data_IF_328088539843
#
_entry.id   IF_328088539843
#
_cell.length_a   1.000
_cell.length_b   1.000
_cell.length_c   1.000
_cell.angle_alpha   90.00
_cell.angle_beta   90.00
_cell.angle_gamma   90.00
#
_symmetry.space_group_name_H-M   'P 1'
#
loop_
_entity.id
_entity.type
_entity.pdbx_description
1 polymer ?
#
# COMPACT_ATOMS: atom_id res chain seq x y z
N UNK A 1 2.22 1.38 -20.43
CA UNK A 1 0.54 1.25 -20.60
C UNK A 1 -0.01 2.81 -21.06
N UNK A 2 -0.95 2.67 -22.48
CA UNK A 2 -1.45 3.78 -23.14
C UNK A 2 -2.85 4.29 -22.20
N UNK A 3 -2.61 5.70 -21.81
CA UNK A 3 -3.19 6.35 -21.26
C UNK A 3 -4.69 7.32 -21.65
N UNK A 4 -6.09 6.17 -21.54
CA UNK A 4 -6.89 7.63 -22.62
C UNK A 4 -7.75 8.17 -21.68
N UNK A 5 -8.78 8.68 -22.08
CA UNK A 5 -9.88 9.36 -21.55
C UNK A 5 -9.41 10.54 -19.95
N UNK A 6 -8.13 10.68 -20.17
CA UNK A 6 -7.96 11.90 -18.41
C UNK A 6 -7.33 12.56 -19.02
N UNK A 7 -7.21 13.26 -19.87
CA UNK A 7 -6.74 14.34 -20.70
C UNK A 7 -7.24 15.65 -19.94
N UNK A 8 -8.34 15.53 -18.91
CA UNK A 8 -8.67 17.08 -18.44
C UNK A 8 -8.02 16.72 -17.23
N UNK A 9 -7.75 15.75 -16.61
CA UNK A 9 -7.53 15.93 -15.33
C UNK A 9 -5.72 15.76 -15.22
N UNK A 10 -5.04 15.63 -16.28
CA UNK A 10 -3.68 15.34 -16.83
C UNK A 10 -3.55 17.13 -16.80
N UNK A 11 -4.41 17.62 -17.84
CA UNK A 11 -4.00 19.17 -18.18
C UNK A 11 -4.38 19.97 -16.93
N UNK A 12 -5.01 19.60 -15.83
CA UNK A 12 -6.07 20.83 -15.02
C UNK A 12 -4.53 20.49 -14.15
N UNK A 13 -3.87 19.24 -13.49
CA UNK A 13 -2.48 18.33 -12.75
C UNK A 13 -1.66 19.50 -13.20
N UNK A 14 -1.58 19.22 -14.81
CA UNK A 14 -0.27 20.09 -15.15
C UNK A 14 -0.01 21.68 -14.97
N UNK A 15 -1.09 22.51 -15.12
CA UNK A 15 -1.26 23.83 -14.61
C UNK A 15 -1.36 24.02 -13.36
N UNK A 16 -1.77 23.09 -12.16
CA UNK A 16 -1.52 23.21 -11.10
C UNK A 16 0.19 22.95 -10.48
N UNK A 17 0.76 21.91 -11.61
CA UNK A 17 2.05 22.03 -10.92
C UNK A 17 3.25 22.59 -11.61
N UNK A 18 2.28 23.54 -12.78
CA UNK A 18 3.03 25.05 -13.70
C UNK A 18 3.09 26.29 -12.21
N UNK A 19 2.14 25.74 -11.60
CA UNK A 19 1.55 27.44 -10.72
C UNK A 19 2.25 26.85 -9.33
N UNK A 20 3.48 26.20 -9.50
CA UNK A 20 4.09 25.39 -8.24
C UNK A 20 3.54 25.28 -7.50
N UNK A 21 2.12 24.44 -7.36
CA UNK A 21 1.06 23.54 -6.27
C UNK A 21 0.57 22.11 -6.58
N UNK A 22 0.81 21.63 -5.20
CA UNK A 22 0.40 20.03 -4.87
C UNK A 22 -0.61 19.74 -5.40
N UNK A 23 -1.03 18.81 -5.77
CA UNK A 23 -2.31 18.28 -6.56
C UNK A 23 -2.87 16.82 -5.52
N UNK A 24 -4.10 16.68 -5.21
CA UNK A 24 -4.73 15.83 -4.54
C UNK A 24 -5.69 15.17 -5.22
N UNK A 25 -4.99 14.10 -6.13
CA UNK A 25 -6.50 13.14 -6.87
C UNK A 25 -7.03 12.01 -6.05
N UNK A 26 -8.64 12.91 -5.86
CA UNK A 26 -9.14 12.34 -5.26
C UNK A 26 -10.68 11.71 -6.66
N UNK A 27 -10.68 10.46 -5.86
CA UNK A 27 -11.87 9.84 -6.33
C UNK A 27 -11.48 7.99 -5.54
N UNK A 28 -13.08 7.48 -5.99
CA UNK A 28 -13.28 5.61 -5.30
C UNK A 28 -12.03 5.11 -6.10
N UNK A 29 -12.18 4.13 -5.32
CA UNK A 29 -10.63 2.89 -5.61
C UNK A 29 -11.13 2.35 -7.04
N UNK A 30 -10.12 2.04 -7.85
CA UNK A 30 -10.39 1.25 -9.35
C UNK A 30 -10.57 2.06 -10.77
N UNK A 31 -10.56 3.76 -10.09
CA UNK A 31 -11.05 4.59 -11.12
C UNK A 31 -9.67 4.95 -12.03
N UNK A 32 -8.39 4.13 -11.54
CA UNK A 32 -7.06 5.04 -12.51
C UNK A 32 -6.69 6.09 -12.24
N UNK A 33 -6.60 6.85 -10.87
CA UNK A 33 -6.08 7.57 -10.28
C UNK A 33 -4.03 7.21 -10.71
N UNK A 34 -3.71 6.75 -10.82
CA UNK A 34 -2.32 5.57 -11.00
C UNK A 34 -2.27 6.19 -12.33
N UNK A 35 -3.02 5.71 -13.37
CA UNK A 35 -2.89 6.11 -14.46
C UNK A 35 -3.18 7.84 -14.66
N UNK A 36 -3.82 8.12 -13.84
CA UNK A 36 -3.96 9.61 -14.58
C UNK A 36 -2.00 10.15 -14.39
N UNK A 37 -1.38 9.93 -12.85
CA UNK A 37 0.03 9.50 -12.67
C UNK A 37 0.88 9.51 -13.49
N UNK A 38 0.54 8.32 -14.27
CA UNK A 38 1.52 7.77 -15.75
C UNK A 38 1.50 8.45 -16.64
N UNK A 39 0.30 8.90 -17.18
CA UNK A 39 -0.12 9.55 -18.09
C UNK A 39 0.87 11.15 -17.78
N UNK A 40 0.44 11.55 -16.80
CA UNK A 40 1.29 12.56 -16.24
C UNK A 40 2.72 12.90 -16.79
N UNK A 41 3.31 11.74 -15.91
CA UNK A 41 4.79 11.76 -16.56
C UNK A 41 5.28 11.73 -18.02
N UNK A 42 4.29 10.88 -18.91
CA UNK A 42 4.51 11.14 -20.70
C UNK A 42 4.40 12.41 -20.72
N UNK A 43 3.80 13.33 -20.77
CA UNK A 43 3.36 14.29 -20.82
C UNK A 43 4.36 15.62 -20.06
N UNK A 44 4.43 15.60 -18.92
CA UNK A 44 5.71 16.96 -18.10
C UNK A 44 6.87 16.25 -17.77
N UNK A 45 7.55 16.47 -18.62
CA UNK A 45 9.13 16.42 -18.53
C UNK A 45 10.31 16.85 -17.38
N UNK A 46 9.52 16.34 -16.05
CA UNK A 46 10.03 16.50 -15.04
C UNK A 46 10.44 15.55 -14.27
N UNK A 47 11.71 15.42 -13.71
CA UNK A 47 11.53 14.02 -13.01
C UNK A 47 10.80 13.66 -11.80
N UNK A 48 10.07 12.63 -11.86
CA UNK A 48 9.44 12.21 -11.09
C UNK A 48 10.16 10.70 -9.99
N UNK A 49 9.82 11.59 -8.41
CA UNK A 49 9.97 10.54 -7.32
C UNK A 49 8.63 9.95 -6.82
N UNK A 50 8.62 8.38 -6.86
CA UNK A 50 8.10 7.85 -6.26
C UNK A 50 8.32 7.18 -4.96
N UNK A 51 7.55 7.37 -4.13
CA UNK A 51 7.25 6.58 -2.51
C UNK A 51 6.19 5.60 -2.32
N UNK A 52 6.77 4.33 -2.15
CA UNK A 52 6.08 3.17 -1.76
C UNK A 52 6.34 2.94 -0.16
N UNK A 53 5.05 3.77 0.43
CA UNK A 53 4.69 3.58 2.10
C UNK A 53 5.11 2.56 2.30
N UNK A 54 4.37 1.33 1.52
CA UNK A 54 4.48 0.04 2.27
C UNK A 54 5.89 -0.96 2.10
N UNK A 55 6.84 -0.50 1.19
CA UNK A 55 7.81 -1.12 1.21
C UNK A 55 8.77 0.28 1.95
N UNK A 56 8.69 1.01 2.52
CA UNK A 56 9.10 1.68 3.52
C UNK A 56 9.03 0.83 5.06
N UNK A 57 7.93 0.78 4.86
CA UNK A 57 7.40 0.52 6.51
C UNK A 57 7.94 -1.18 6.69
N UNK A 58 7.87 -2.08 5.72
CA UNK A 58 8.63 -3.26 5.44
C UNK A 58 10.41 -2.97 5.81
N UNK A 59 11.19 -2.07 5.11
CA UNK A 59 12.29 -1.75 5.51
C UNK A 59 12.70 -1.08 6.35
N UNK A 60 11.87 -0.70 7.32
CA UNK A 60 12.57 0.10 8.35
C UNK A 60 11.80 -0.71 9.81
N UNK A 61 12.99 -0.48 10.68
CA UNK A 61 12.86 -2.12 11.36
C UNK A 61 12.48 -0.95 12.45
N UNK A 62 12.70 -0.08 12.75
CA UNK A 62 12.45 1.57 13.90
C UNK A 62 11.63 2.38 13.67
N UNK A 63 10.96 3.05 14.07
CA UNK A 63 9.92 4.17 13.21
C UNK A 63 11.20 5.43 13.46
N UNK A 64 11.99 5.97 13.65
CA UNK A 64 12.89 6.62 13.00
C UNK A 64 13.46 6.17 12.08
N UNK A 65 14.21 4.92 11.18
CA UNK A 65 14.65 4.84 9.80
C UNK A 65 13.48 4.99 9.39
N UNK A 66 12.28 4.98 9.49
CA UNK A 66 11.25 5.01 8.32
C UNK A 66 10.95 7.08 7.93
N UNK A 67 11.20 7.20 9.12
CA UNK A 67 10.55 9.33 9.17
C UNK A 67 12.46 9.52 8.60
N UNK A 68 13.17 9.18 8.69
CA UNK A 68 14.77 9.75 8.48
C UNK A 68 14.66 9.23 6.47
N UNK A 69 13.87 8.34 6.27
CA UNK A 69 13.93 7.47 5.41
C UNK A 69 12.89 8.44 4.39
N UNK A 70 11.72 8.62 4.86
CA UNK A 70 10.60 9.86 4.01
C UNK A 70 10.99 11.39 4.15
N UNK A 71 12.14 11.77 4.68
CA UNK A 71 12.54 13.04 4.69
C UNK A 71 13.48 13.40 3.66
N UNK A 72 14.29 11.36 3.45
CA UNK A 72 15.33 11.65 2.72
C UNK A 72 14.53 11.40 1.03
N UNK A 73 13.84 11.35 0.75
CA UNK A 73 12.47 11.25 -0.67
C UNK A 73 12.29 12.76 -0.52
N UNK A 74 11.90 13.40 0.35
CA UNK A 74 11.52 14.96 0.30
C UNK A 74 12.77 15.51 0.01
N UNK A 75 14.03 15.50 0.42
CA UNK A 75 14.52 16.69 0.34
C UNK A 75 15.07 16.14 -0.84
N UNK A 76 15.39 14.74 -1.40
CA UNK A 76 16.22 14.46 -3.16
C UNK A 76 14.93 14.93 -3.97
N UNK A 77 13.69 14.90 -3.59
CA UNK A 77 12.68 15.58 -4.40
C UNK A 77 12.59 17.01 -5.06
N UNK A 78 12.81 17.88 -3.48
CA UNK A 78 13.36 18.89 -3.52
C UNK A 78 14.33 19.57 -3.97
N UNK A 79 15.55 18.94 -3.77
CA UNK A 79 16.85 19.06 -4.46
C UNK A 79 16.78 19.06 -5.57
N UNK A 80 16.34 17.98 -6.79
CA UNK A 80 16.31 17.58 -7.71
C UNK A 80 14.95 18.59 -8.59
N UNK A 81 14.43 19.96 -8.12
CA UNK A 81 12.61 20.29 -8.21
C UNK A 81 12.07 18.71 -8.73
N UNK A 82 11.74 17.49 -8.65
CA UNK A 82 10.87 16.71 -8.66
C UNK A 82 9.98 16.33 -8.25
N UNK A 83 8.71 15.91 -9.23
CA UNK A 83 7.71 15.76 -8.54
C UNK A 83 7.47 14.72 -7.81
N UNK A 84 7.01 15.00 -6.15
CA UNK A 84 6.71 13.66 -5.57
C UNK A 84 5.71 13.12 -5.54
N UNK A 85 5.85 11.82 -5.51
CA UNK A 85 4.19 10.75 -5.91
C UNK A 85 4.05 10.33 -4.54
N UNK A 86 3.01 10.40 -4.23
CA UNK A 86 2.51 9.82 -3.01
C UNK A 86 1.26 8.97 -3.00
N UNK A 87 1.26 7.55 -3.27
CA UNK A 87 -0.05 6.48 -3.03
C UNK A 87 -0.46 6.82 -1.91
N UNK A 88 -2.37 6.56 -1.99
CA UNK A 88 -2.87 6.60 -1.00
C UNK A 88 -2.58 7.56 0.51
N UNK A 89 -2.28 9.00 0.87
CA UNK A 89 -1.72 9.36 1.38
C UNK A 89 -2.88 9.32 2.87
N UNK A 90 -3.85 8.68 2.93
CA UNK A 90 -4.33 8.31 4.05
C UNK A 90 -4.07 7.40 4.90
N UNK A 91 -2.94 6.77 4.28
CA UNK A 91 -1.91 5.32 4.68
C UNK A 91 -0.84 6.44 5.72
N UNK A 92 0.05 7.76 5.16
CA UNK A 92 0.44 8.03 6.13
C UNK A 92 0.23 8.62 7.51
N UNK A 93 -1.34 9.29 7.33
CA UNK A 93 -2.01 9.22 8.60
C UNK A 93 -2.73 8.15 9.61
N UNK A 94 -2.54 6.96 8.83
CA UNK A 94 -2.96 5.66 9.72
C UNK A 94 -1.65 5.27 10.43
N UNK A 95 -0.55 5.46 9.79
CA UNK A 95 0.93 5.70 10.85
C UNK A 95 1.21 6.70 11.83
N UNK A 96 0.67 8.02 11.96
CA UNK A 96 0.46 8.86 12.61
C UNK A 96 -0.18 8.61 13.93
N UNK A 97 -1.69 8.33 13.59
CA UNK A 97 -2.66 7.56 14.29
C UNK A 97 -1.90 6.40 15.04
N UNK A 98 -1.21 5.86 14.86
CA UNK A 98 -0.41 4.53 15.37
C UNK A 98 -1.07 3.34 14.93
N UNK A 99 -2.18 3.41 13.77
CA UNK A 99 -3.02 2.64 13.45
C UNK A 99 -2.31 1.20 12.92
N UNK A 100 -1.00 1.25 12.64
CA UNK A 100 -0.06 0.71 11.85
C UNK A 100 0.36 -1.32 11.57
N UNK A 101 0.11 -1.69 13.54
CA UNK A 101 0.14 -3.31 13.45
C UNK A 101 -1.41 -3.36 12.88
N UNK A 102 -2.14 -2.80 12.93
CA UNK A 102 -4.04 -3.49 11.72
C UNK A 102 -3.51 -3.06 10.72
N UNK A 103 -2.64 -2.52 9.93
CA UNK A 103 -2.86 -2.27 8.17
C UNK A 103 -1.69 -3.09 7.66
N UNK A 104 -0.29 -3.22 8.34
CA UNK A 104 1.29 -3.50 8.15
C UNK A 104 1.61 -4.84 8.70
N UNK A 105 0.74 -5.27 9.96
CA UNK A 105 1.14 -5.89 11.37
C UNK A 105 2.54 -5.89 11.97
N UNK A 106 3.17 -3.89 11.94
CA UNK A 106 3.72 -3.69 12.52
C UNK A 106 3.64 -2.87 13.41
N UNK A 107 5.05 -2.72 14.28
CA UNK A 107 4.28 -1.92 15.63
C UNK A 107 4.78 -1.00 15.49
N UNK A 108 5.02 -0.11 14.45
CA UNK A 108 5.85 1.05 14.10
C UNK A 108 5.23 2.12 14.33
N UNK A 109 4.67 2.46 15.12
CA UNK A 109 3.99 3.80 15.04
C UNK A 109 4.97 5.24 14.80
N UNK A 110 4.72 5.90 14.00
CA UNK A 110 5.38 7.06 13.65
C UNK A 110 4.97 8.09 14.52
N UNK A 111 6.07 8.74 14.61
CA UNK A 111 5.47 10.45 15.25
C UNK A 111 4.70 11.43 14.66
N UNK A 112 3.68 12.23 14.56
CA UNK A 112 3.01 13.20 13.34
C UNK A 112 3.96 14.38 13.46
N UNK A 113 5.54 13.92 13.45
CA UNK A 113 6.40 15.07 12.77
C UNK A 113 6.61 15.10 11.17
N UNK A 114 7.08 14.28 10.41
CA UNK A 114 7.52 13.97 9.22
C UNK A 114 5.89 14.17 8.00
N UNK A 115 5.07 13.88 8.80
CA UNK A 115 3.93 14.48 7.81
C UNK A 115 3.70 15.97 7.91
N UNK A 116 4.17 16.77 8.83
CA UNK A 116 3.82 17.97 9.44
C UNK A 116 4.77 18.68 8.57
N UNK A 117 6.38 17.97 8.38
CA UNK A 117 7.56 18.94 7.93
C UNK A 117 7.51 18.77 6.48
N UNK A 118 6.84 17.31 5.80
CA UNK A 118 6.18 17.50 4.65
C UNK A 118 5.38 18.55 4.18
N UNK A 119 4.21 18.93 5.01
CA UNK A 119 2.96 19.99 4.81
C UNK A 119 3.81 21.42 5.04
N UNK A 120 4.96 21.36 5.57
CA UNK A 120 5.54 22.61 5.72
C UNK A 120 6.32 22.90 4.59
N UNK A 121 7.14 22.09 3.61
CA UNK A 121 7.52 21.65 2.39
C UNK A 121 6.74 22.35 1.32
N UNK A 122 5.09 21.52 1.17
CA UNK A 122 4.78 21.81 0.39
C UNK A 122 4.17 23.32 0.83
N UNK A 123 3.60 23.98 1.71
CA UNK A 123 3.29 24.80 2.23
C UNK A 123 4.50 26.20 1.70
N UNK A 124 5.65 26.05 1.82
CA UNK A 124 6.49 27.00 1.28
C UNK A 124 7.02 26.84 -0.27
N UNK A 125 6.31 26.03 -1.16
CA UNK A 125 6.62 25.83 -2.56
C UNK A 125 8.13 24.99 -2.76
N UNK A 126 8.47 24.59 -1.62
CA UNK A 126 9.71 23.89 -1.71
C UNK A 126 9.72 22.29 -2.50
N UNK A 127 8.35 21.95 -2.28
CA UNK A 127 8.13 20.78 -2.63
C UNK A 127 7.44 20.43 -3.26
N UNK A 128 6.84 20.37 -4.93
CA UNK A 128 5.99 19.77 -5.85
C UNK A 128 5.60 18.31 -5.46
N UNK A 129 3.97 18.28 -5.01
CA UNK A 129 3.55 16.87 -4.78
C UNK A 129 2.69 16.61 -5.54
N UNK A 130 2.44 15.07 -5.81
CA UNK A 130 1.42 14.27 -6.20
C UNK A 130 0.21 13.60 -5.20
N UNK A 131 -0.39 13.55 -4.68
CA UNK A 131 -0.66 12.51 -3.92
C UNK A 131 -2.08 11.92 -4.26
N UNK A 132 -2.83 10.74 -3.91
CA UNK A 132 -3.91 9.94 -4.41
C UNK A 132 -4.75 9.55 -3.24
N UNK A 133 -5.93 9.68 -3.02
CA UNK A 133 -6.66 9.12 -2.02
C UNK A 133 -8.21 8.48 -2.44
N UNK A 134 -8.96 8.05 -1.48
CA UNK A 134 -9.70 6.93 -2.03
C UNK A 134 -11.23 7.89 -1.32
N UNK A 135 -11.21 8.85 -0.78
CA UNK A 135 -12.36 9.89 -0.53
C UNK A 135 -11.45 10.80 0.06
N UNK A 136 -12.65 12.00 -0.73
CA UNK A 136 -12.94 13.31 0.09
C UNK A 136 -12.83 13.51 1.45
N UNK A 137 -14.13 12.66 2.29
CA UNK A 137 -14.39 12.72 3.97
C UNK A 137 -12.65 11.99 4.62
N UNK A 138 -11.91 10.98 3.58
CA UNK A 138 -10.94 11.17 4.75
C UNK A 138 -9.80 12.54 4.37
N UNK A 139 -9.76 12.94 3.52
CA UNK A 139 -8.82 14.37 3.59
C UNK A 139 -9.87 15.42 4.57
N UNK A 140 -10.52 15.55 4.46
CA UNK A 140 -11.50 16.42 5.75
C UNK A 140 -11.18 16.00 7.01
N UNK A 141 -10.46 15.01 7.28
CA UNK A 141 -9.84 14.91 8.70
C UNK A 141 -8.74 14.96 9.36
N UNK A 142 -7.81 15.31 7.91
CA UNK A 142 -6.36 15.80 7.84
C UNK A 142 -6.25 17.03 8.20
N UNK A 143 -5.81 17.30 9.29
CA UNK A 143 -5.91 19.16 10.09
C UNK A 143 -4.68 19.62 8.58
N UNK A 144 -5.39 20.75 8.31
CA UNK A 144 -4.60 22.05 7.11
C UNK A 144 -4.27 21.47 6.09
N UNK A 145 -4.03 19.96 5.58
CA UNK A 145 -3.59 19.80 4.22
C UNK A 145 -4.24 19.93 3.56
N UNK A 146 -5.55 19.96 3.25
CA UNK A 146 -6.33 20.32 1.97
C UNK A 146 -5.77 21.91 2.03
N UNK A 147 -5.45 22.62 2.17
CA UNK A 147 -5.67 24.40 1.91
C UNK A 147 -3.66 24.30 1.21
N UNK A 148 -3.14 23.51 0.89
CA UNK A 148 -1.99 23.73 0.12
C UNK A 148 -2.40 22.62 -1.37
N UNK A 149 -3.59 21.83 -1.39
CA UNK A 149 -3.16 21.75 -2.72
C UNK A 149 -4.64 21.65 -3.36
N UNK A 150 -4.42 21.60 -4.30
CA UNK A 150 -5.60 21.43 -5.59
C UNK A 150 -6.71 20.21 -5.83
N UNK A 151 -7.68 20.36 -4.99
CA UNK A 151 -8.19 18.55 -5.60
C UNK A 151 -8.65 18.62 -6.99
N UNK A 152 -8.34 17.87 -7.71
CA UNK A 152 -8.70 17.18 -8.94
C UNK A 152 -9.76 15.74 -9.02
N UNK A 153 -10.66 15.93 -9.35
CA UNK A 153 -11.73 15.15 -8.90
C UNK A 153 -11.58 14.11 -10.16
N UNK A 154 -11.24 12.22 -9.89
CA UNK A 154 -11.10 11.49 -11.28
C UNK A 154 -12.16 10.66 -10.91
N UNK A 155 -13.12 10.63 -12.00
CA UNK A 155 -14.63 10.07 -11.74
C UNK A 155 -14.43 8.57 -12.06
N UNK A 156 -15.50 8.15 -12.11
CA UNK A 156 -15.48 6.70 -13.35
C UNK A 156 -15.80 7.12 -14.69
N UNK A 157 -14.90 5.75 -15.49
CA UNK A 157 -15.34 6.36 -16.70
C UNK A 157 -16.85 5.34 -17.15
N UNK A 158 -17.31 5.59 -18.58
CA UNK A 158 -18.84 5.50 -18.85
C UNK A 158 -17.85 3.59 -19.58
N UNK A 159 -18.92 2.96 -19.92
CA UNK A 159 -19.07 1.69 -20.35
C UNK A 159 -18.13 1.66 -21.55
N UNK A 160 -18.27 2.54 -22.48
CA UNK A 160 -18.24 2.60 -23.63
C UNK A 160 -16.77 3.36 -23.97
N UNK A 161 -16.24 4.19 -23.04
CA UNK A 161 -14.95 4.42 -22.42
C UNK A 161 -14.04 3.65 -21.92
N UNK A 162 -14.50 2.43 -21.02
CA UNK A 162 -13.64 1.81 -20.37
C UNK A 162 -13.82 0.46 -21.63
N UNK A 163 -14.46 0.09 -22.31
CA UNK A 163 -14.27 -0.95 -23.39
C UNK A 163 -13.03 -0.38 -24.81
N UNK A 164 -13.32 0.43 -24.63
CA UNK A 164 -11.82 1.53 -25.75
C UNK A 164 -10.93 1.24 -25.10
N UNK A 165 -10.74 1.97 -23.66
CA UNK A 165 -9.44 1.97 -22.98
C UNK A 165 -8.78 0.25 -22.67
N UNK A 166 -9.87 -0.84 -22.64
CA UNK A 166 -9.60 -2.17 -22.40
C UNK A 166 -8.95 -2.23 -23.48
N UNK A 167 -9.45 -2.26 -24.36
CA UNK A 167 -9.15 -2.68 -26.07
C UNK A 167 -7.41 -2.16 -26.38
N UNK A 168 -7.74 -0.65 -26.31
CA UNK A 168 -6.53 -0.14 -26.38
C UNK A 168 -5.03 -0.91 -25.32
N UNK A 169 -5.31 -0.92 -24.20
CA UNK A 169 -4.55 -1.86 -23.53
C UNK A 169 -4.36 -3.31 -23.65
N UNK A 170 -5.26 -3.80 -24.38
CA UNK A 170 -5.03 -5.22 -24.62
C UNK A 170 -3.79 -5.97 -24.48
N UNK A 171 -2.87 -5.46 -25.31
CA UNK A 171 -1.51 -5.88 -25.20
C UNK A 171 -1.12 -6.06 -23.90
N UNK A 172 -1.25 -5.49 -23.37
CA UNK A 172 -0.29 -5.23 -22.01
C UNK A 172 -1.59 -6.35 -20.69
N UNK A 173 -2.42 -6.22 -21.48
CA UNK A 173 -3.33 -7.15 -20.71
C UNK A 173 -3.10 -8.95 -21.06
N UNK A 174 -2.96 -8.96 -22.25
CA UNK A 174 -2.68 -10.31 -22.84
C UNK A 174 -1.06 -11.03 -22.84
N UNK A 175 -0.49 -10.12 -22.49
CA UNK A 175 1.09 -10.05 -21.60
C UNK A 175 1.06 -10.56 -20.72
N UNK A 176 0.65 -9.89 -19.63
CA UNK A 176 0.30 -10.15 -17.72
C UNK A 176 -0.44 -11.28 -17.89
N UNK A 177 -1.82 -11.78 -18.45
CA UNK A 177 -2.13 -12.87 -18.02
C UNK A 177 -1.52 -14.30 -18.86
N UNK A 178 -1.08 -13.88 -20.04
CA UNK A 178 -0.20 -14.82 -20.59
C UNK A 178 -1.48 -16.00 -21.77
N UNK A 179 -2.23 -14.96 -22.27
CA UNK A 179 -3.39 -15.63 -22.63
C UNK A 179 -3.97 -14.66 -24.11
N UNK A 180 -5.19 -14.70 -24.65
CA UNK A 180 -5.54 -14.18 -25.88
C UNK A 180 -7.06 -13.80 -25.11
N UNK A 181 -7.57 -12.48 -25.11
CA UNK A 181 -8.76 -11.86 -24.99
C UNK A 181 -9.16 -11.25 -26.18
N UNK A 182 -10.50 -11.76 -26.08
CA UNK A 182 -11.52 -11.72 -27.55
C UNK A 182 -12.01 -10.40 -26.90
N UNK A 183 -12.56 -9.62 -27.82
CA UNK A 183 -12.97 -7.93 -27.67
C UNK A 183 -14.48 -8.11 -27.26
N UNK A 184 -14.95 -9.51 -28.01
CA UNK A 184 -16.19 -9.63 -26.86
C UNK A 184 -16.21 -10.51 -25.68
N UNK A 185 -15.17 -11.02 -25.15
CA UNK A 185 -14.90 -11.62 -23.71
C UNK A 185 -14.87 -9.91 -22.64
N UNK A 186 -14.41 -9.23 -23.60
CA UNK A 186 -13.96 -7.47 -22.68
C UNK A 186 -15.47 -6.62 -22.81
N UNK A 187 -15.94 -6.52 -23.99
CA UNK A 187 -17.50 -6.15 -23.91
C UNK A 187 -17.92 -6.72 -22.52
N UNK A 188 -18.11 -8.53 -22.77
CA UNK A 188 -18.90 -8.80 -21.63
C UNK A 188 -18.61 -8.47 -20.00
N UNK A 189 -17.19 -8.63 -19.88
CA UNK A 189 -16.67 -7.98 -18.68
C UNK A 189 -17.37 -6.87 -18.23
N UNK A 190 -17.13 -6.08 -19.18
CA UNK A 190 -17.94 -4.51 -18.31
C UNK A 190 -19.36 -5.02 -18.11
N UNK A 191 -20.02 -5.15 -19.15
CA UNK A 191 -21.63 -5.21 -18.60
C UNK A 191 -21.74 -5.76 -17.36
N UNK A 192 -20.89 -6.94 -17.59
CA UNK A 192 -21.41 -7.94 -16.25
C UNK A 192 -21.07 -7.50 -14.62
N UNK A 193 -20.13 -6.32 -15.06
CA UNK A 193 -19.20 -5.64 -13.26
C UNK A 193 -20.30 -4.74 -13.23
N UNK A 194 -20.69 -3.85 -14.18
CA UNK A 194 -21.82 -2.57 -14.48
C UNK A 194 -22.88 -3.33 -13.63
N UNK A 195 -23.34 -4.73 -13.36
CA UNK A 195 -24.71 -4.64 -13.01
C UNK A 195 -24.61 -5.68 -11.91
N UNK A 196 -23.35 -6.77 -11.61
CA UNK A 196 -22.98 -7.25 -10.42
C UNK A 196 -22.47 -6.68 -9.32
N UNK A 197 -21.55 -5.78 -9.77
CA UNK A 197 -20.50 -5.02 -8.84
C UNK A 197 -20.94 -3.68 -8.74
N UNK A 198 -21.96 -2.78 -8.33
CA UNK A 198 -22.07 -1.31 -8.33
C UNK A 198 -20.95 -0.69 -7.10
N UNK A 199 -20.56 -1.51 -6.32
CA UNK A 199 -19.23 -0.89 -5.44
C UNK A 199 -18.39 -0.95 -5.83
N UNK A 200 -17.47 -1.28 -7.16
CA UNK A 200 -16.66 -1.24 -7.52
C UNK A 200 -16.61 0.04 -8.72
N UNK A 201 -15.26 0.47 -9.25
CA UNK A 201 -15.83 1.30 -10.51
C UNK A 201 -15.22 0.17 -11.58
N UNK A 202 -15.13 1.11 -12.65
CA UNK A 202 -14.21 1.35 -14.23
C UNK A 202 -13.62 1.88 -13.97
N UNK A 203 -12.59 1.39 -14.90
CA UNK A 203 -12.23 0.49 -15.48
C UNK A 203 -11.45 -0.67 -14.30
N UNK A 204 -11.19 -0.48 -13.24
CA UNK A 204 -10.88 -1.72 -12.54
C UNK A 204 -11.36 -2.73 -11.85
N UNK A 205 -12.56 -2.78 -11.89
CA UNK A 205 -13.05 -3.78 -11.70
C UNK A 205 -13.59 -4.86 -13.02
N UNK A 206 -13.28 -4.32 -13.87
CA UNK A 206 -13.35 -5.09 -15.82
C UNK A 206 -11.64 -5.90 -15.91
N UNK A 207 -10.78 -5.33 -15.01
CA UNK A 207 -9.11 -6.00 -14.87
C UNK A 207 -9.33 -6.51 -13.95
N UNK A 208 -9.76 -6.57 -13.00
CA UNK A 208 -10.00 -7.67 -11.96
C UNK A 208 -10.86 -8.87 -11.98
N UNK A 209 -12.42 -8.76 -12.99
CA UNK A 209 -12.91 -9.75 -13.27
C UNK A 209 -11.77 -10.52 -14.72
N UNK A 210 -11.26 -9.73 -15.55
CA UNK A 210 -10.64 -10.79 -16.35
C UNK A 210 -9.37 -11.07 -15.84
N UNK A 211 -8.55 -10.56 -15.24
CA UNK A 211 -7.41 -11.43 -14.62
C UNK A 211 -7.83 -12.39 -13.70
N UNK A 212 -9.29 -12.57 -12.84
CA UNK A 212 -9.48 -13.84 -12.25
C UNK A 212 -9.64 -15.20 -13.09
N UNK A 213 -10.65 -14.33 -13.93
CA UNK A 213 -11.02 -15.32 -14.87
C UNK A 213 -9.82 -16.13 -15.63
N UNK A 214 -8.89 -15.21 -15.99
CA UNK A 214 -7.66 -15.48 -16.98
C UNK A 214 -6.53 -16.66 -15.81
N UNK A 215 -6.68 -16.46 -14.71
CA UNK A 215 -5.74 -16.94 -14.05
C UNK A 215 -6.44 -18.73 -13.63
N UNK A 216 -7.90 -18.59 -13.95
CA UNK A 216 -8.51 -19.33 -13.51
C UNK A 216 -8.74 -20.79 -14.34
N UNK A 217 -8.41 -19.75 -16.26
CA UNK A 217 -8.30 -20.72 -16.98
C UNK A 217 -6.93 -21.74 -16.83
N UNK A 218 -5.75 -20.84 -16.92
CA UNK A 218 -4.70 -21.27 -16.96
C UNK A 218 -4.11 -22.15 -15.75
N UNK A 219 -5.54 -22.28 -14.71
CA UNK A 219 -5.05 -23.14 -13.60
C UNK A 219 -5.93 -24.31 -14.18
N UNK A 220 -7.26 -24.59 -14.47
CA UNK A 220 -7.16 -25.33 -15.31
C UNK A 220 -6.83 -26.29 -16.84
N UNK A 221 -5.97 -25.42 -17.18
CA UNK A 221 -5.02 -25.95 -18.25
C UNK A 221 -3.85 -26.45 -17.92
N UNK A 222 -3.34 -26.12 -16.96
CA UNK A 222 -2.40 -27.22 -16.14
C UNK A 222 -2.86 -28.55 -14.82
N UNK A 223 -4.16 -28.06 -14.62
CA UNK A 223 -4.73 -29.29 -13.77
C UNK A 223 -4.68 -30.68 -15.26
N UNK A 224 -5.62 -30.05 -16.50
CA UNK A 224 -5.49 -31.13 -17.35
C UNK A 224 -4.49 -31.67 -18.44
N UNK A 225 -2.89 -30.85 -18.41
CA UNK A 225 -2.09 -30.90 -18.89
C UNK A 225 -1.21 -32.35 -17.54
N UNK A 226 -1.42 -31.65 -16.39
CA UNK A 226 -0.56 -32.65 -14.58
C UNK A 226 -1.61 -33.93 -15.39
N UNK A 227 -2.70 -34.17 -15.54
CA UNK A 227 -3.44 -35.49 -15.63
C UNK A 227 -3.05 -35.93 -16.62
N UNK A 228 -2.75 -36.00 -17.60
CA UNK A 228 -2.69 -36.57 -19.24
C UNK A 228 -1.15 -36.65 -18.84
N UNK A 229 -0.08 -36.56 -18.38
CA UNK A 229 1.37 -36.72 -17.88
C UNK A 229 1.16 -37.59 -16.86
N UNK A 230 0.18 -37.39 -15.96
CA UNK A 230 -0.14 -38.74 -15.15
C UNK A 230 -0.91 -39.85 -15.43
N UNK A 231 -1.67 -39.97 -16.58
CA UNK A 231 -2.01 -41.11 -17.34
C UNK A 231 -1.22 -41.77 -18.01
N UNK A 232 -0.10 -40.96 -18.34
CA UNK A 232 0.92 -41.83 -19.27
C UNK A 232 2.10 -42.35 -18.39
N UNK A 233 2.02 -41.88 -17.36
CA UNK A 233 3.25 -42.35 -16.24
C UNK A 233 2.34 -42.71 -15.29
N UNK A 234 3.12 -44.44 -15.00
CA UNK A 234 2.79 -45.19 -13.82
C UNK A 234 3.96 -44.15 -12.49
N UNK A 235 3.47 -43.33 -12.34
CA UNK A 235 3.99 -42.57 -10.94
C UNK A 235 2.92 -41.71 -10.57
N UNK A 236 2.41 -42.13 -8.95
CA UNK A 236 1.69 -41.72 -8.51
C UNK A 236 1.47 -40.21 -8.38
N UNK A 237 0.37 -39.64 -7.94
CA UNK A 237 0.40 -38.06 -8.21
C UNK A 237 1.14 -37.53 -6.77
N UNK A 238 1.70 -38.09 -5.66
CA UNK A 238 1.85 -37.59 -5.07
C UNK A 238 3.45 -37.61 -4.77
N UNK A 239 4.07 -38.35 -5.71
CA UNK A 239 5.71 -38.51 -6.27
C UNK A 239 5.53 -37.66 -7.15
N UNK A 240 4.67 -36.89 -8.23
CA UNK A 240 5.61 -35.84 -9.11
C UNK A 240 4.58 -34.50 -8.21
N UNK A 241 3.89 -34.17 -7.26
CA UNK A 241 3.54 -33.56 -6.32
C UNK A 241 5.04 -33.17 -5.67
N UNK A 242 5.62 -34.05 -4.83
CA UNK A 242 7.11 -34.25 -4.45
C UNK A 242 8.00 -33.39 -5.78
N UNK A 243 8.22 -33.78 -6.70
CA UNK A 243 9.21 -33.54 -7.90
C UNK A 243 8.66 -32.40 -8.19
N UNK A 244 7.63 -31.81 -8.28
CA UNK A 244 7.37 -30.55 -8.83
C UNK A 244 7.73 -29.36 -7.68
N UNK A 245 7.68 -29.97 -6.15
CA UNK A 245 7.76 -28.99 -5.23
C UNK A 245 9.21 -29.08 -4.77
N UNK A 246 10.21 -29.96 -5.42
CA UNK A 246 11.77 -29.78 -5.50
C UNK A 246 12.29 -28.82 -6.29
N UNK A 247 11.15 -28.97 -7.39
CA UNK A 247 12.51 -28.35 -8.50
C UNK A 247 11.86 -26.75 -8.65
N UNK A 248 10.77 -26.23 -8.29
CA UNK A 248 10.28 -25.20 -7.76
C UNK A 248 10.86 -24.11 -6.35
N UNK A 249 11.54 -25.23 -5.27
CA UNK A 249 11.68 -24.94 -3.76
C UNK A 249 12.98 -23.84 -4.72
N UNK A 250 13.08 -22.30 -3.89
CA UNK A 250 13.92 -21.50 -4.06
C UNK A 250 14.95 -21.71 -3.35
N UNK A 251 16.31 -21.79 -4.06
CA UNK A 251 17.38 -22.16 -3.26
C UNK A 251 17.40 -21.73 -1.37
N UNK A 252 16.84 -22.71 -0.90
CA UNK A 252 17.66 -22.77 0.86
C UNK A 252 18.24 -22.89 0.95
N UNK A 253 19.31 -22.27 1.56
CA UNK A 253 20.52 -22.71 2.66
C UNK A 253 21.60 -23.06 1.55
N UNK A 254 23.02 -22.34 1.52
CA UNK A 254 24.57 -23.27 1.71
C UNK A 254 24.40 -23.79 2.87
N UNK A 255 24.53 -25.12 2.37
CA UNK A 255 25.11 -25.84 3.45
C UNK A 255 26.56 -25.59 3.55
N UNK A 256 27.40 -25.23 4.61
CA UNK A 256 28.33 -25.28 5.29
C UNK A 256 28.98 -26.52 5.67
N UNK A 257 28.92 -27.67 5.42
CA UNK A 257 29.50 -29.11 5.49
C UNK A 257 29.49 -30.08 4.26
N UNK A 258 31.20 -29.78 3.87
CA UNK A 258 31.68 -30.56 2.97
C UNK A 258 32.99 -30.02 2.90
N UNK A 259 33.84 -31.15 3.58
CA UNK A 259 35.55 -30.38 3.96
C UNK A 259 36.15 -30.10 2.50
N UNK A 260 36.06 -30.46 1.33
CA UNK A 260 37.17 -31.14 0.08
C UNK A 260 37.64 -29.36 -0.79
N UNK A 261 37.10 -28.09 0.22
CA UNK A 261 37.04 -27.12 -0.62
C UNK A 261 38.60 -25.71 -0.11
N UNK A 262 38.67 -26.71 1.20
CA UNK A 262 40.00 -25.66 2.29
C UNK A 262 41.09 -25.84 1.97
N UNK A 263 41.32 -25.45 0.65
CA UNK A 263 43.17 -24.89 0.24
C UNK A 263 43.36 -23.97 -0.60
N UNK A 264 42.03 -23.01 -0.91
CA UNK A 264 42.16 -21.92 -2.06
C UNK A 264 42.24 -20.38 -1.44
N UNK A 265 41.55 -20.28 -0.58
CA UNK A 265 41.31 -18.75 -0.02
C UNK A 265 41.94 -18.28 1.61
N UNK A 266 42.65 -18.86 1.56
CA UNK A 266 43.58 -18.06 3.04
C UNK A 266 43.42 -16.49 3.12
N UNK A 267 43.40 -16.02 4.16
CA UNK A 267 43.19 -14.96 4.72
C UNK A 267 42.52 -13.53 4.46
N UNK A 268 41.91 -13.18 5.19
CA UNK A 268 42.22 -12.08 6.33
C UNK A 268 41.02 -11.92 6.98
N UNK A 269 41.30 -11.58 8.15
CA UNK A 269 40.45 -10.63 9.58
C UNK A 269 40.18 -11.76 10.42
N UNK A 270 40.79 -12.06 11.20
CA UNK A 270 40.62 -12.38 12.64
C UNK A 270 40.22 -11.61 13.89
N UNK A 271 39.02 -11.67 14.84
CA UNK A 271 38.63 -11.57 15.78
C UNK A 271 38.86 -12.40 17.05
N UNK A 272 39.29 -11.45 18.24
CA UNK A 272 39.63 -12.78 19.63
C UNK A 272 39.13 -13.84 20.16
N UNK A 273 40.00 -14.55 20.30
CA UNK A 273 39.41 -15.76 21.18
C UNK A 273 39.01 -15.62 22.53
N UNK A 274 37.81 -16.07 22.90
CA UNK A 274 37.37 -16.22 24.12
C UNK A 274 37.95 -17.62 25.16
N UNK A 275 39.15 -17.73 25.65
CA UNK A 275 39.51 -18.41 26.97
C UNK A 275 40.86 -18.77 27.04
N UNK A 276 41.63 -18.19 28.10
CA UNK A 276 42.39 -18.28 29.03
C UNK A 276 42.60 -18.43 30.55
N UNK A 277 42.57 -19.47 30.88
CA UNK A 277 42.65 -19.65 32.77
C UNK A 277 43.51 -19.49 33.37
N UNK A 278 43.64 -18.22 34.68
CA UNK A 278 43.67 -18.30 36.16
C UNK A 278 45.15 -17.84 35.88
N UNK A 279 45.66 -17.13 37.31
CA UNK A 279 45.30 -17.58 38.55
C UNK A 279 45.41 -16.58 39.78
N UNK A 280 44.53 -16.70 40.72
CA UNK A 280 44.73 -16.45 42.23
C UNK A 280 45.18 -15.30 42.60
N UNK A 281 43.89 -15.00 44.01
CA UNK A 281 43.74 -13.78 45.07
C UNK A 281 43.38 -12.45 45.13
N UNK A 282 42.68 -11.79 45.86
CA UNK A 282 42.58 -12.54 47.03
C UNK A 282 41.57 -11.41 47.96
N UNK A 283 40.70 -11.16 48.83
CA UNK A 283 40.06 -10.98 49.72
C UNK A 283 38.70 -9.83 49.28
N UNK A 284 37.54 -9.11 49.58
CA UNK A 284 37.06 -9.85 50.99
C UNK A 284 35.76 -8.75 51.20
N UNK A 285 34.97 -9.22 52.11
CA UNK A 285 33.72 -8.73 52.93
C UNK A 285 32.57 -8.57 51.52
N UNK A 286 31.27 -9.02 52.03
CA UNK A 286 30.06 -9.10 53.18
C UNK A 286 29.28 -7.56 52.73
N UNK A 287 27.94 -7.33 52.48
CA UNK A 287 26.78 -7.46 53.28
C UNK A 287 25.43 -7.94 52.16
N UNK A 288 24.72 -8.56 52.46
CA UNK A 288 23.49 -9.16 52.91
C UNK A 288 22.28 -7.90 53.45
N UNK A 289 20.98 -7.92 53.46
CA UNK A 289 19.83 -7.65 53.36
C UNK A 289 18.32 -7.33 52.77
N UNK A 290 17.34 -8.17 52.42
CA UNK A 290 16.43 -8.22 52.88
C UNK A 290 15.33 -7.60 51.97
N UNK A 291 13.87 -8.31 52.29
CA UNK A 291 13.08 -8.45 51.57
C UNK A 291 12.09 -8.35 53.35
N UNK A 292 10.77 -8.35 53.43
CA UNK A 292 9.48 -8.39 52.34
C UNK A 292 8.50 -7.53 52.36
N UNK A 293 7.31 -7.67 51.67
CA UNK A 293 5.87 -7.39 52.32
C UNK A 293 5.17 -5.83 52.35
N UNK A 294 3.96 -5.73 51.72
CA UNK A 294 2.58 -6.59 51.99
C UNK A 294 1.80 -5.22 51.67
N UNK A 295 0.33 -5.24 51.25
CA UNK A 295 -0.63 -6.34 50.95
C UNK A 295 -1.81 -6.23 49.76
N UNK A 296 -2.53 -6.94 49.74
CA UNK A 296 -3.98 -7.41 49.15
C UNK A 296 -4.94 -6.65 48.32
N UNK A 297 -5.81 -6.99 47.98
CA UNK A 297 -7.04 -7.32 47.27
C UNK A 297 -8.51 -5.79 47.44
N UNK A 298 -9.25 -6.33 46.91
CA UNK A 298 -9.99 -7.00 45.86
C UNK A 298 -11.19 -6.96 45.41
N UNK A 299 -12.01 -7.67 44.48
CA UNK A 299 -13.54 -7.93 44.17
C UNK A 299 -14.18 -7.38 43.63
N UNK A 300 -14.64 -7.43 42.20
CA UNK A 300 -16.02 -7.98 41.88
C UNK A 300 -16.85 -6.75 40.98
N UNK A 301 -17.64 -7.69 40.39
CA UNK A 301 -18.53 -6.77 38.76
C UNK A 301 -19.72 -6.33 39.84
N UNK A 302 -20.97 -5.53 39.02
CA UNK A 302 -22.07 -5.42 38.79
C UNK A 302 -22.38 -4.80 37.41
N UNK A 303 -23.06 -5.30 36.90
CA UNK A 303 -24.34 -5.01 35.96
C UNK A 303 -25.28 -4.42 36.26
N UNK A 304 -26.11 -3.19 35.77
CA UNK A 304 -27.23 -2.50 36.13
C UNK A 304 -27.24 -1.79 34.90
N UNK A 305 -28.97 -2.25 34.42
CA UNK A 305 -29.73 -1.76 33.72
C UNK A 305 -30.85 -0.65 34.06
N UNK A 306 -30.92 0.37 33.65
CA UNK A 306 -32.25 1.01 34.07
C UNK A 306 -32.96 1.96 32.83
N UNK A 307 -33.75 1.83 32.74
CA UNK A 307 -34.89 2.11 32.09
C UNK A 307 -36.02 3.62 31.95
N UNK A 308 -35.50 4.48 31.53
CA UNK A 308 -36.54 5.49 31.44
C UNK A 308 -36.30 6.50 30.73
N UNK A 309 -37.06 7.87 30.07
CA UNK A 309 -38.44 7.86 29.66
C UNK A 309 -38.94 8.19 28.58
N UNK A 310 -40.11 8.57 28.04
CA UNK A 310 -41.06 9.56 27.15
C UNK A 310 -40.43 10.89 27.11
N UNK A 311 -40.30 10.99 25.39
CA UNK A 311 -41.43 11.18 24.59
C UNK A 311 -42.28 12.47 24.59
N UNK A 312 -42.37 12.87 23.36
CA UNK A 312 -42.97 14.69 22.94
C UNK A 312 -43.19 15.82 23.52
N UNK A 313 -42.89 16.78 22.42
CA UNK A 313 -43.59 17.28 22.21
C UNK A 313 -42.94 18.98 21.10
N UNK A 314 -43.23 18.85 20.05
CA UNK A 314 -43.30 20.12 19.39
C UNK A 314 -43.93 20.97 19.49
N UNK A 315 -43.94 22.14 19.36
CA UNK A 315 -44.54 23.19 18.73
C UNK A 315 -43.37 24.27 17.74
N UNK A 316 -43.73 25.19 16.85
CA UNK A 316 -44.75 25.21 15.48
C UNK A 316 -44.17 26.36 14.85
N UNK A 317 -44.51 26.41 13.49
CA UNK A 317 -44.09 27.67 12.25
C UNK A 317 -44.61 29.04 12.44
N UNK A 318 -44.48 30.17 12.78
CA UNK A 318 -44.92 31.52 11.14
C UNK A 318 -43.63 31.47 10.60
N UNK A 319 -43.79 31.51 9.39
CA UNK A 319 -44.23 32.21 8.25
C UNK A 319 -44.16 33.93 7.98
N UNK A 320 -43.35 34.23 6.98
CA UNK A 320 -42.97 34.70 5.73
C UNK A 320 -43.41 36.48 5.51
N UNK A 321 -43.00 36.53 4.00
CA UNK A 321 -42.44 36.27 2.77
C UNK A 321 -41.33 37.06 1.85
N UNK A 322 -41.11 37.02 0.81
CA UNK A 322 -40.58 38.32 -0.17
C UNK A 322 -39.11 38.43 -0.04
N UNK A 323 -38.58 38.63 -1.05
CA UNK A 323 -38.95 38.65 -2.59
C UNK A 323 -37.34 38.28 -3.33
N UNK A 324 -38.05 38.00 -4.30
CA UNK A 324 -37.67 38.65 -5.91
C UNK A 324 -36.06 38.46 -6.46
N UNK A 325 -35.46 38.60 -6.81
CA UNK A 325 -34.92 38.45 -7.64
C UNK A 325 -33.94 37.26 -8.52
#
# INVERSE_FOLDING_TARGET
>A
MEVMYRDSEISISIRCLLDDRSVILHGRPGVGKRAVFDGLKEVFPVPTIEVDIARLVTESADCGTFEESLEGYAQLASQKKAVLFIPHIELLKVLEDGACSAIFGVECCCNGSVFRDLCRMVALGELTCVATTNSYKSLQRISNFYCYFTGVEVREMTATQSIECLIANRRYLEDTMGMLLSNKAISAAVTMTQEHFPHQQLPGKAIDLLTIVGESERCCSLKSLVREVSETTDITSDQLFQEISRQNSPPSSIDFQNPDLGSAFGRRFSAPDKNKSRPSGGTGQRRKAHAPAMSSRSALRRISIDTSNSSVKSPSIPSSPLAVL
#
